data_IF_042604005920
#
_entry.id   IF_042604005920
#
_cell.length_a   1.000
_cell.length_b   1.000
_cell.length_c   1.000
_cell.angle_alpha   90.00
_cell.angle_beta   90.00
_cell.angle_gamma   90.00
#
_symmetry.space_group_name_H-M   'P 1'
#
loop_
_entity.id
_entity.type
_entity.pdbx_description
1 polymer ?
2 non-polymer ?
3 non-polymer ?
4 water ?
#
# COMPACT_ATOMS: atom_id res chain seq x y z
N UNK A 14 -8.76 23.75 0.03
CA UNK A 14 -8.83 22.31 0.23
C UNK A 14 -7.68 21.63 -0.50
N UNK A 15 -7.64 20.31 -0.39
CA UNK A 15 -6.53 19.55 -0.93
C UNK A 15 -6.47 19.64 -2.44
N UNK A 16 -5.25 19.76 -2.98
CA UNK A 16 -5.03 19.76 -4.42
C UNK A 16 -4.37 18.43 -4.79
N UNK A 17 -5.03 17.57 -5.57
CA UNK A 17 -4.43 16.26 -5.90
C UNK A 17 -3.13 16.47 -6.66
N UNK A 18 -2.06 15.77 -6.27
CA UNK A 18 -0.82 15.75 -7.08
C UNK A 18 -1.07 15.17 -8.46
N UNK A 19 -0.16 15.39 -9.39
CA UNK A 19 -0.29 14.81 -10.72
C UNK A 19 -0.26 13.29 -10.65
N UNK A 20 -0.91 12.66 -11.63
CA UNK A 20 -0.95 11.21 -11.70
C UNK A 20 0.38 10.60 -12.08
N UNK A 21 0.74 9.49 -11.40
CA UNK A 21 1.90 8.72 -11.78
C UNK A 21 1.61 7.91 -13.06
N UNK A 22 2.64 7.33 -13.68
CA UNK A 22 2.43 6.56 -14.91
C UNK A 22 1.65 5.29 -14.66
N UNK A 23 0.78 4.98 -15.63
CA UNK A 23 0.12 3.68 -15.67
C UNK A 23 0.55 2.98 -16.94
N UNK A 24 0.92 1.71 -16.81
CA UNK A 24 1.31 0.89 -17.95
C UNK A 24 0.28 -0.21 -18.14
N UNK A 25 -0.02 -0.50 -19.40
CA UNK A 25 -0.93 -1.58 -19.78
C UNK A 25 -0.17 -2.51 -20.72
N UNK A 26 0.73 -3.32 -20.18
CA UNK A 26 1.56 -4.19 -21.03
C UNK A 26 0.72 -5.14 -21.87
N UNK A 27 1.19 -5.39 -23.09
CA UNK A 27 0.60 -6.46 -23.87
C UNK A 27 1.01 -7.80 -23.26
N UNK A 28 0.43 -8.88 -23.79
CA UNK A 28 0.83 -10.20 -23.33
C UNK A 28 2.33 -10.44 -23.50
N UNK A 29 2.92 -9.94 -24.59
CA UNK A 29 4.35 -10.12 -24.81
C UNK A 29 5.17 -9.40 -23.74
N UNK A 30 4.82 -8.13 -23.46
CA UNK A 30 5.54 -7.38 -22.43
C UNK A 30 5.33 -7.99 -21.06
N UNK A 31 4.20 -8.65 -20.84
CA UNK A 31 3.85 -9.21 -19.54
C UNK A 31 4.60 -10.48 -19.21
N UNK A 32 5.48 -10.97 -20.09
CA UNK A 32 6.08 -12.29 -19.88
C UNK A 32 6.95 -12.33 -18.62
N UNK A 33 7.74 -11.30 -18.38
CA UNK A 33 8.71 -11.30 -17.28
C UNK A 33 8.61 -10.00 -16.49
N UNK A 34 8.30 -10.06 -15.19
CA UNK A 34 8.20 -8.83 -14.39
C UNK A 34 9.50 -8.03 -14.28
N UNK A 35 10.62 -8.68 -14.00
CA UNK A 35 11.86 -7.92 -13.84
C UNK A 35 12.27 -7.27 -15.15
N UNK A 36 12.07 -7.95 -16.28
CA UNK A 36 12.42 -7.36 -17.56
C UNK A 36 11.51 -6.17 -17.86
N UNK A 37 10.22 -6.30 -17.57
CA UNK A 37 9.32 -5.18 -17.84
C UNK A 37 9.65 -3.99 -16.95
N UNK A 38 9.87 -4.24 -15.66
CA UNK A 38 10.22 -3.14 -14.75
C UNK A 38 11.54 -2.49 -15.15
N UNK A 39 12.50 -3.28 -15.64
CA UNK A 39 13.74 -2.69 -16.12
C UNK A 39 13.52 -1.76 -17.30
N UNK A 40 12.58 -2.12 -18.19
CA UNK A 40 12.31 -1.32 -19.38
C UNK A 40 11.54 -0.05 -19.08
N UNK A 41 10.63 -0.07 -18.11
CA UNK A 41 9.88 1.15 -17.81
C UNK A 41 10.66 2.08 -16.89
N UNK A 42 11.79 1.62 -16.37
CA UNK A 42 12.53 2.36 -15.37
C UNK A 42 12.90 3.80 -15.77
N UNK A 43 13.27 4.11 -17.00
CA UNK A 43 13.62 5.52 -17.30
C UNK A 43 12.50 6.50 -17.00
N UNK A 44 11.24 6.09 -17.15
CA UNK A 44 10.14 6.97 -16.76
C UNK A 44 9.76 6.76 -15.30
N UNK A 45 9.59 5.52 -14.88
CA UNK A 45 9.04 5.25 -13.55
C UNK A 45 9.98 5.69 -12.44
N UNK A 46 11.27 5.62 -12.66
CA UNK A 46 12.14 6.07 -11.57
C UNK A 46 12.06 7.58 -11.35
N UNK A 47 11.58 8.34 -12.36
CA UNK A 47 11.40 9.78 -12.23
C UNK A 47 10.10 10.14 -11.52
N UNK A 48 9.23 9.16 -11.26
CA UNK A 48 8.01 9.40 -10.50
C UNK A 48 7.96 8.65 -9.17
N UNK A 49 8.91 7.75 -8.93
CA UNK A 49 8.97 6.96 -7.68
C UNK A 49 8.02 5.76 -7.67
N UNK A 50 6.79 5.97 -8.08
CA UNK A 50 5.77 4.93 -8.10
C UNK A 50 5.23 4.82 -9.51
N UNK A 51 4.75 3.62 -9.84
CA UNK A 51 3.99 3.46 -11.09
C UNK A 51 2.97 2.36 -10.87
N UNK A 52 1.96 2.36 -11.74
CA UNK A 52 0.87 1.39 -11.71
C UNK A 52 0.94 0.53 -12.97
N UNK A 53 0.70 -0.76 -12.81
CA UNK A 53 0.72 -1.71 -13.91
C UNK A 53 -0.60 -2.46 -13.96
N UNK A 54 -1.33 -2.32 -15.06
CA UNK A 54 -2.59 -3.03 -15.30
C UNK A 54 -2.30 -4.28 -16.10
N UNK A 55 -2.51 -5.47 -15.57
CA UNK A 55 -2.27 -6.70 -16.36
C UNK A 55 -3.26 -6.81 -17.51
N UNK A 56 -2.97 -7.67 -18.50
CA UNK A 56 -3.94 -7.94 -19.57
C UNK A 56 -5.30 -8.33 -18.99
N UNK A 57 -6.35 -7.97 -19.73
CA UNK A 57 -7.70 -8.11 -19.20
C UNK A 57 -8.00 -9.54 -18.78
N UNK A 58 -7.42 -10.53 -19.46
CA UNK A 58 -7.74 -11.92 -19.18
C UNK A 58 -6.85 -12.54 -18.10
N UNK A 59 -5.99 -11.74 -17.46
CA UNK A 59 -5.16 -12.22 -16.34
C UNK A 59 -5.91 -11.96 -15.04
N UNK A 60 -6.50 -13.01 -14.48
CA UNK A 60 -7.37 -12.87 -13.32
C UNK A 60 -7.11 -14.00 -12.34
N UNK A 61 -6.12 -13.84 -11.45
CA UNK A 61 -5.85 -14.91 -10.46
C UNK A 61 -7.02 -15.12 -9.53
N UNK A 62 -7.27 -16.34 -9.09
CA UNK A 62 -8.27 -16.55 -8.04
C UNK A 62 -7.74 -16.01 -6.73
N UNK A 63 -8.65 -15.88 -5.76
CA UNK A 63 -8.26 -15.46 -4.42
C UNK A 63 -8.10 -16.72 -3.57
N UNK A 64 -6.90 -16.91 -3.02
CA UNK A 64 -6.53 -18.21 -2.47
C UNK A 64 -6.28 -18.25 -0.97
N UNK A 65 -6.65 -17.21 -0.21
CA UNK A 65 -6.48 -17.30 1.24
C UNK A 65 -7.52 -18.21 1.88
N UNK A 66 -7.20 -18.70 3.08
CA UNK A 66 -8.10 -19.53 3.88
C UNK A 66 -9.14 -18.65 4.55
N UNK A 67 -10.24 -18.39 3.84
CA UNK A 67 -11.23 -17.41 4.28
C UNK A 67 -11.99 -17.88 5.52
N UNK A 68 -12.23 -19.18 5.62
CA UNK A 68 -13.03 -19.70 6.73
C UNK A 68 -12.35 -19.42 8.08
N UNK A 69 -11.02 -19.50 8.12
CA UNK A 69 -10.25 -19.37 9.35
C UNK A 69 -9.53 -18.03 9.49
N UNK A 70 -9.67 -17.12 8.52
CA UNK A 70 -8.92 -15.87 8.51
C UNK A 70 -9.42 -14.98 9.64
N UNK A 71 -8.56 -14.67 10.60
CA UNK A 71 -8.97 -13.92 11.78
C UNK A 71 -7.81 -13.02 12.16
N UNK A 72 -8.11 -11.82 12.65
CA UNK A 72 -7.01 -10.89 12.94
C UNK A 72 -7.50 -9.83 13.90
N UNK A 73 -6.54 -9.23 14.62
CA UNK A 73 -6.82 -8.04 15.41
C UNK A 73 -6.10 -6.83 14.80
N UNK A 74 -6.83 -5.97 14.06
CA UNK A 74 -6.20 -4.85 13.37
C UNK A 74 -5.76 -3.77 14.32
N UNK A 75 -4.76 -3.00 13.90
CA UNK A 75 -4.26 -1.91 14.72
C UNK A 75 -5.18 -0.70 14.63
N UNK A 76 -5.24 0.05 15.72
CA UNK A 76 -6.06 1.24 15.78
C UNK A 76 -5.28 2.46 15.28
N UNK A 77 -5.89 3.25 14.41
CA UNK A 77 -5.25 4.45 13.87
C UNK A 77 -6.07 5.70 14.17
N UNK A 78 -5.49 6.61 14.93
CA UNK A 78 -6.09 7.91 15.19
C UNK A 78 -5.55 8.91 14.18
N UNK A 79 -6.42 9.38 13.28
CA UNK A 79 -5.94 10.14 12.12
C UNK A 79 -5.18 11.40 12.52
N UNK A 80 -5.64 12.07 13.57
CA UNK A 80 -5.05 13.34 13.95
C UNK A 80 -4.07 13.23 15.11
N UNK A 81 -3.49 12.05 15.34
CA UNK A 81 -2.64 11.87 16.54
C UNK A 81 -1.47 12.85 16.60
N UNK A 82 -0.88 13.23 15.47
CA UNK A 82 0.24 14.17 15.52
C UNK A 82 -0.24 15.57 15.84
N UNK A 83 -1.27 16.02 15.11
CA UNK A 83 -1.84 17.34 15.36
C UNK A 83 -2.24 17.49 16.82
N UNK A 84 -2.78 16.42 17.42
CA UNK A 84 -3.23 16.47 18.80
C UNK A 84 -2.09 16.67 19.81
N UNK A 85 -0.82 16.46 19.41
CA UNK A 85 0.27 16.71 20.35
C UNK A 85 0.37 18.17 20.74
N UNK A 86 -0.20 19.07 19.96
CA UNK A 86 -0.01 20.51 20.17
C UNK A 86 -1.35 21.20 20.40
N UNK A 98 -8.90 2.76 23.11
CA UNK A 98 -9.58 1.72 22.35
C UNK A 98 -8.75 0.44 22.21
N UNK A 99 -9.26 -0.65 22.77
CA UNK A 99 -8.54 -1.92 22.71
C UNK A 99 -8.61 -2.52 21.31
N UNK A 100 -7.60 -3.31 21.00
CA UNK A 100 -7.58 -4.17 19.84
C UNK A 100 -8.70 -5.19 19.94
N UNK A 101 -9.49 -5.35 18.87
CA UNK A 101 -10.62 -6.28 18.84
C UNK A 101 -10.51 -7.17 17.60
N UNK A 102 -11.00 -8.41 17.71
CA UNK A 102 -10.69 -9.43 16.71
C UNK A 102 -11.80 -9.51 15.68
N UNK A 103 -11.42 -9.60 14.41
CA UNK A 103 -12.42 -9.76 13.37
C UNK A 103 -12.12 -10.98 12.51
N UNK A 104 -13.13 -11.41 11.75
CA UNK A 104 -12.94 -12.23 10.57
C UNK A 104 -12.94 -11.30 9.36
N UNK A 105 -12.59 -11.86 8.19
CA UNK A 105 -12.66 -11.06 6.98
C UNK A 105 -14.07 -10.51 6.78
N UNK A 106 -15.05 -11.35 7.02
CA UNK A 106 -16.43 -10.92 6.85
C UNK A 106 -16.82 -9.87 7.88
N UNK A 107 -16.49 -10.08 9.16
CA UNK A 107 -16.95 -9.10 10.14
C UNK A 107 -16.20 -7.78 10.02
N UNK A 108 -14.93 -7.83 9.59
CA UNK A 108 -14.24 -6.59 9.34
C UNK A 108 -14.88 -5.85 8.17
N UNK A 109 -15.30 -6.58 7.15
CA UNK A 109 -15.90 -5.93 5.98
C UNK A 109 -17.24 -5.31 6.32
N UNK A 110 -18.02 -5.98 7.17
CA UNK A 110 -19.28 -5.39 7.62
C UNK A 110 -19.02 -4.09 8.38
N UNK A 111 -18.06 -4.11 9.29
CA UNK A 111 -17.71 -2.91 10.04
C UNK A 111 -17.21 -1.82 9.11
N UNK A 112 -16.40 -2.18 8.13
CA UNK A 112 -15.77 -1.17 7.29
C UNK A 112 -16.81 -0.49 6.41
N UNK A 113 -17.71 -1.28 5.84
CA UNK A 113 -18.73 -0.72 4.98
C UNK A 113 -19.71 0.12 5.78
N UNK A 114 -20.12 -0.34 6.96
CA UNK A 114 -21.00 0.47 7.79
C UNK A 114 -20.33 1.77 8.20
N UNK A 115 -19.02 1.73 8.49
CA UNK A 115 -18.34 2.95 8.85
C UNK A 115 -18.41 3.97 7.72
N UNK A 116 -18.09 3.54 6.52
CA UNK A 116 -17.96 4.49 5.41
C UNK A 116 -19.31 5.02 4.99
N UNK A 117 -20.29 4.13 4.87
CA UNK A 117 -21.63 4.57 4.47
C UNK A 117 -22.23 5.51 5.50
N UNK A 118 -22.01 5.23 6.79
CA UNK A 118 -22.47 6.16 7.83
C UNK A 118 -21.74 7.49 7.74
N UNK A 119 -20.43 7.45 7.54
CA UNK A 119 -19.63 8.67 7.53
C UNK A 119 -20.07 9.61 6.41
N UNK A 120 -20.19 9.09 5.20
CA UNK A 120 -20.60 9.91 4.07
C UNK A 120 -22.09 9.93 3.77
N UNK A 121 -22.92 9.17 4.49
CA UNK A 121 -24.37 9.19 4.25
C UNK A 121 -24.73 8.82 2.80
N UNK A 122 -24.04 7.82 2.25
CA UNK A 122 -24.12 7.41 0.85
C UNK A 122 -23.73 5.95 0.80
N UNK A 123 -24.21 5.21 -0.19
CA UNK A 123 -23.68 3.86 -0.42
C UNK A 123 -22.17 3.92 -0.70
N UNK A 124 -21.43 2.92 -0.22
CA UNK A 124 -19.96 3.03 -0.21
C UNK A 124 -19.40 3.24 -1.62
N UNK A 125 -19.99 2.56 -2.61
CA UNK A 125 -19.48 2.64 -3.97
C UNK A 125 -19.71 4.01 -4.60
N UNK A 126 -20.67 4.77 -4.09
CA UNK A 126 -21.04 6.05 -4.65
C UNK A 126 -20.19 7.21 -4.16
N UNK A 127 -19.32 6.99 -3.16
CA UNK A 127 -18.49 8.08 -2.65
C UNK A 127 -17.33 8.33 -3.60
N UNK A 128 -17.18 9.52 -4.18
CA UNK A 128 -16.08 9.78 -5.12
C UNK A 128 -14.72 9.64 -4.46
N UNK A 129 -13.78 9.03 -5.18
CA UNK A 129 -12.42 8.90 -4.63
C UNK A 129 -11.84 10.25 -4.25
N UNK A 130 -12.17 11.31 -4.98
CA UNK A 130 -11.65 12.63 -4.65
C UNK A 130 -12.17 13.15 -3.33
N UNK A 131 -13.42 12.81 -2.97
CA UNK A 131 -13.96 13.27 -1.72
C UNK A 131 -13.34 12.53 -0.54
N UNK A 132 -13.15 11.21 -0.64
CA UNK A 132 -12.45 10.49 0.43
C UNK A 132 -11.06 11.08 0.65
N UNK A 133 -10.35 11.36 -0.45
CA UNK A 133 -9.02 11.95 -0.36
C UNK A 133 -9.04 13.31 0.32
N UNK A 134 -9.92 14.21 -0.13
CA UNK A 134 -10.01 15.52 0.51
C UNK A 134 -10.37 15.40 1.99
N UNK A 135 -11.27 14.48 2.35
CA UNK A 135 -11.70 14.35 3.74
C UNK A 135 -10.61 13.74 4.59
N UNK A 136 -9.88 12.77 4.02
CA UNK A 136 -8.76 12.16 4.74
C UNK A 136 -7.77 13.22 5.21
N UNK A 137 -7.34 14.08 4.28
CA UNK A 137 -6.33 15.08 4.61
C UNK A 137 -6.88 16.15 5.55
N UNK A 138 -8.16 16.52 5.40
CA UNK A 138 -8.79 17.40 6.38
C UNK A 138 -8.75 16.78 7.78
N UNK A 139 -9.08 15.49 7.88
CA UNK A 139 -9.15 14.86 9.21
C UNK A 139 -7.77 14.75 9.85
N UNK A 140 -6.75 14.51 9.03
CA UNK A 140 -5.41 14.34 9.57
C UNK A 140 -4.96 15.58 10.33
N UNK A 141 -5.37 16.76 9.90
CA UNK A 141 -4.95 18.00 10.54
C UNK A 141 -6.03 18.62 11.42
N UNK A 142 -7.19 17.96 11.57
CA UNK A 142 -8.26 18.55 12.36
C UNK A 142 -8.05 18.36 13.84
N UNK A 143 -8.29 19.42 14.61
CA UNK A 143 -8.31 19.33 16.06
C UNK A 143 -9.71 19.18 16.63
N UNK A 144 -10.76 19.51 15.87
CA UNK A 144 -12.12 19.45 16.42
C UNK A 144 -12.80 18.11 16.24
N UNK A 145 -12.38 17.31 15.26
CA UNK A 145 -13.01 16.03 14.97
C UNK A 145 -11.94 14.95 15.11
N UNK A 146 -12.21 13.96 15.94
CA UNK A 146 -11.27 12.86 16.18
C UNK A 146 -11.86 11.59 15.57
N UNK A 147 -11.36 11.23 14.41
CA UNK A 147 -11.78 10.03 13.69
C UNK A 147 -10.75 8.93 13.94
N UNK A 148 -11.23 7.74 14.29
CA UNK A 148 -10.39 6.59 14.59
C UNK A 148 -10.86 5.44 13.73
N UNK A 149 -9.92 4.79 13.04
CA UNK A 149 -10.18 3.64 12.17
C UNK A 149 -9.26 2.49 12.56
N UNK A 150 -9.37 1.38 11.84
CA UNK A 150 -8.63 0.15 12.14
C UNK A 150 -8.04 -0.40 10.86
N UNK A 151 -6.82 -0.93 10.93
CA UNK A 151 -6.14 -1.43 9.74
C UNK A 151 -5.60 -2.84 10.01
N UNK A 152 -6.01 -3.82 9.20
CA UNK A 152 -5.44 -5.13 9.31
C UNK A 152 -4.11 -5.18 8.59
N UNK A 153 -3.06 -4.60 9.18
CA UNK A 153 -1.81 -4.38 8.43
C UNK A 153 -0.79 -5.43 8.85
N UNK A 154 0.13 -5.73 7.93
CA UNK A 154 1.27 -6.59 8.23
C UNK A 154 0.86 -7.98 8.74
N UNK A 155 -0.12 -8.58 8.08
CA UNK A 155 -0.52 -9.96 8.35
C UNK A 155 0.36 -10.85 7.47
N UNK A 156 1.11 -11.80 8.06
CA UNK A 156 1.96 -12.62 7.20
C UNK A 156 1.15 -13.55 6.30
N UNK A 157 1.61 -13.72 5.03
CA UNK A 157 1.03 -14.75 4.16
C UNK A 157 1.22 -16.17 4.72
N UNK A 158 2.09 -16.34 5.71
CA UNK A 158 2.23 -17.66 6.29
C UNK A 158 1.04 -18.05 7.15
N UNK A 159 0.31 -17.07 7.69
CA UNK A 159 -0.73 -17.35 8.68
C UNK A 159 -1.90 -18.09 8.07
N UNK A 160 -2.46 -17.55 7.00
CA UNK A 160 -3.61 -18.15 6.34
C UNK A 160 -3.36 -18.34 4.87
N UNK A 161 -2.11 -18.21 4.42
CA UNK A 161 -1.83 -18.36 3.02
C UNK A 161 -1.77 -17.03 2.29
N UNK A 162 -1.13 -17.05 1.14
CA UNK A 162 -1.13 -15.89 0.25
C UNK A 162 -2.49 -15.76 -0.42
N UNK A 163 -2.81 -14.55 -0.89
CA UNK A 163 -3.95 -14.37 -1.77
C UNK A 163 -3.76 -14.97 -3.15
N UNK A 164 -2.47 -15.21 -3.58
CA UNK A 164 -2.24 -15.94 -4.82
C UNK A 164 -2.20 -17.45 -4.58
N UNK A 165 -2.60 -18.28 -5.56
CA UNK A 165 -2.38 -19.72 -5.41
C UNK A 165 -0.88 -20.02 -5.36
N UNK A 166 -0.52 -21.00 -4.53
CA UNK A 166 0.86 -21.45 -4.39
C UNK A 166 0.89 -22.98 -4.39
N UNK A 167 1.91 -23.54 -5.04
CA UNK A 167 2.07 -24.99 -5.11
C UNK A 167 2.93 -25.48 -3.95
N UNK A 168 2.39 -25.32 -2.73
CA UNK A 168 3.03 -25.89 -1.55
C UNK A 168 2.28 -27.05 -0.94
N UNK A 169 1.08 -27.37 -1.44
CA UNK A 169 0.31 -28.50 -0.95
C UNK A 169 -0.70 -28.19 0.13
N UNK A 170 -0.73 -26.95 0.64
CA UNK A 170 -1.66 -26.64 1.73
C UNK A 170 -3.11 -26.51 1.25
N UNK A 171 -3.30 -26.04 0.03
CA UNK A 171 -4.62 -25.74 -0.51
C UNK A 171 -4.72 -26.28 -1.93
N UNK A 172 -5.91 -26.76 -2.28
CA UNK A 172 -6.15 -27.28 -3.63
C UNK A 172 -6.00 -26.18 -4.68
N UNK A 173 -5.39 -26.55 -5.80
CA UNK A 173 -5.21 -25.66 -6.95
C UNK A 173 -5.89 -26.35 -8.14
N UNK A 174 -6.82 -25.65 -8.76
CA UNK A 174 -7.46 -26.22 -9.93
C UNK A 174 -6.51 -26.11 -11.12
N UNK A 175 -6.67 -26.96 -12.13
CA UNK A 175 -5.82 -26.87 -13.33
C UNK A 175 -5.77 -25.48 -13.94
N UNK A 176 -6.91 -24.77 -14.05
CA UNK A 176 -6.88 -23.45 -14.67
C UNK A 176 -6.25 -22.38 -13.78
N UNK A 177 -6.00 -22.69 -12.50
CA UNK A 177 -5.30 -21.79 -11.59
C UNK A 177 -3.80 -22.05 -11.53
N UNK A 178 -3.32 -23.14 -12.11
CA UNK A 178 -1.89 -23.45 -12.02
C UNK A 178 -1.05 -22.37 -12.67
N UNK A 179 -1.53 -21.77 -13.76
CA UNK A 179 -0.72 -20.76 -14.42
C UNK A 179 -0.48 -19.59 -13.49
N UNK A 180 -1.41 -19.31 -12.58
CA UNK A 180 -1.21 -18.23 -11.64
C UNK A 180 -0.25 -18.64 -10.53
N UNK A 181 -0.25 -19.92 -10.15
CA UNK A 181 0.68 -20.37 -9.13
C UNK A 181 2.11 -20.29 -9.64
N UNK A 182 2.29 -20.38 -10.95
CA UNK A 182 3.60 -20.40 -11.57
C UNK A 182 4.00 -19.06 -12.18
N UNK A 183 3.10 -18.09 -12.21
CA UNK A 183 3.36 -16.80 -12.87
C UNK A 183 4.45 -16.02 -12.15
N UNK A 184 5.32 -15.36 -12.95
CA UNK A 184 6.29 -14.47 -12.36
C UNK A 184 5.71 -13.24 -11.70
N UNK A 185 4.42 -12.92 -11.96
CA UNK A 185 3.74 -11.82 -11.30
C UNK A 185 3.03 -12.24 -10.02
N UNK A 186 3.00 -13.54 -9.73
CA UNK A 186 2.58 -14.00 -8.41
C UNK A 186 3.65 -13.55 -7.41
N UNK A 187 3.25 -12.77 -6.40
CA UNK A 187 4.23 -12.16 -5.49
C UNK A 187 5.10 -13.18 -4.76
N UNK A 188 4.63 -14.43 -4.62
CA UNK A 188 5.43 -15.46 -3.99
C UNK A 188 6.60 -15.92 -4.86
N UNK A 189 6.59 -15.54 -6.15
CA UNK A 189 7.61 -15.93 -7.11
C UNK A 189 8.54 -14.78 -7.48
N UNK A 190 8.49 -13.68 -6.75
CA UNK A 190 9.42 -12.59 -7.01
C UNK A 190 10.77 -12.89 -6.33
N UNK A 191 11.87 -12.45 -6.94
CA UNK A 191 13.18 -12.67 -6.31
C UNK A 191 13.35 -11.78 -5.08
N UNK A 192 13.82 -12.36 -3.97
CA UNK A 192 13.90 -11.63 -2.71
C UNK A 192 15.28 -11.69 -2.06
N UNK A 193 16.22 -12.41 -2.62
CA UNK A 193 17.52 -12.59 -1.98
C UNK A 193 18.50 -11.54 -2.49
N UNK A 194 19.00 -10.70 -1.58
CA UNK A 194 20.01 -9.71 -1.96
C UNK A 194 21.39 -10.34 -2.07
N UNK A 195 22.14 -9.96 -3.11
CA UNK A 195 23.51 -10.40 -3.25
C UNK A 195 24.39 -9.77 -2.17
N UNK A 196 25.27 -10.58 -1.57
CA UNK A 196 26.21 -10.09 -0.57
C UNK A 196 27.23 -11.17 -0.28
N UNK A 197 28.37 -10.75 0.26
CA UNK A 197 29.37 -11.71 0.73
C UNK A 197 28.84 -12.51 1.92
N UNK A 198 28.17 -11.85 2.86
CA UNK A 198 27.57 -12.56 3.99
C UNK A 198 26.66 -13.69 3.54
N UNK A 199 25.92 -13.47 2.44
CA UNK A 199 25.09 -14.54 1.88
C UNK A 199 25.91 -15.77 1.52
N UNK A 200 27.20 -15.60 1.19
CA UNK A 200 28.06 -16.75 0.93
C UNK A 200 28.73 -17.28 2.18
N UNK A 201 29.01 -16.41 3.17
CA UNK A 201 29.64 -16.88 4.40
C UNK A 201 28.64 -17.58 5.33
N UNK A 202 27.35 -17.28 5.20
CA UNK A 202 26.30 -17.89 6.01
C UNK A 202 26.01 -19.31 5.56
N UNK A 209 11.90 -14.60 3.31
CA UNK A 209 10.99 -13.48 3.10
C UNK A 209 9.78 -13.85 2.22
N UNK A 210 8.60 -13.51 2.71
CA UNK A 210 7.33 -13.88 2.08
C UNK A 210 6.46 -12.64 2.02
N UNK A 211 5.44 -12.64 1.17
CA UNK A 211 4.57 -11.47 1.08
C UNK A 211 3.77 -11.24 2.36
N UNK A 212 3.38 -9.98 2.53
CA UNK A 212 2.57 -9.52 3.65
C UNK A 212 1.22 -9.07 3.12
N UNK A 213 0.19 -9.18 3.98
CA UNK A 213 -1.18 -8.87 3.60
C UNK A 213 -1.72 -7.66 4.37
N UNK A 214 -2.64 -6.91 3.73
CA UNK A 214 -3.16 -5.68 4.33
C UNK A 214 -4.65 -5.66 4.06
N UNK A 215 -5.44 -5.73 5.13
CA UNK A 215 -6.91 -5.65 5.01
C UNK A 215 -7.31 -4.23 5.38
N UNK A 216 -7.79 -3.46 4.41
CA UNK A 216 -8.04 -2.04 4.60
C UNK A 216 -9.52 -1.72 4.83
N UNK A 217 -9.76 -0.54 5.41
CA UNK A 217 -11.07 0.10 5.48
C UNK A 217 -10.86 1.57 5.14
N UNK A 218 -11.93 2.30 4.91
CA UNK A 218 -11.83 3.71 4.61
C UNK A 218 -10.98 4.44 5.66
N UNK A 219 -9.99 5.18 5.18
CA UNK A 219 -9.09 6.10 5.90
C UNK A 219 -7.98 5.35 6.58
N UNK A 220 -7.95 4.02 6.57
CA UNK A 220 -6.75 3.34 7.06
C UNK A 220 -5.58 3.69 6.14
N UNK A 221 -4.38 3.75 6.72
CA UNK A 221 -3.32 4.48 6.01
C UNK A 221 -1.93 3.99 6.40
N UNK A 222 -0.97 4.46 5.60
CA UNK A 222 0.44 4.20 5.88
C UNK A 222 1.18 5.49 5.61
N UNK A 223 2.12 5.84 6.50
CA UNK A 223 2.74 7.14 6.36
C UNK A 223 4.03 7.05 5.54
N UNK A 224 4.68 8.19 5.36
CA UNK A 224 5.81 8.26 4.42
C UNK A 224 7.00 7.43 4.87
N UNK A 225 7.48 6.56 3.96
CA UNK A 225 8.65 5.74 4.30
C UNK A 225 9.29 5.26 3.00
N UNK A 226 10.52 4.74 3.16
CA UNK A 226 11.17 3.94 2.14
C UNK A 226 11.41 2.56 2.72
N UNK A 227 11.85 1.63 1.87
CA UNK A 227 12.02 0.24 2.32
C UNK A 227 13.40 0.02 2.92
N UNK A 228 13.47 -0.97 3.82
CA UNK A 228 14.79 -1.42 4.27
C UNK A 228 15.67 -1.71 3.07
N UNK A 229 16.94 -1.31 3.17
CA UNK A 229 17.92 -1.58 2.13
C UNK A 229 17.60 -0.83 0.85
N UNK A 230 16.70 0.14 0.92
CA UNK A 230 16.26 0.87 -0.28
C UNK A 230 15.68 -0.06 -1.33
N UNK A 231 15.03 -1.13 -0.90
CA UNK A 231 14.50 -2.11 -1.82
C UNK A 231 13.37 -1.54 -2.70
N UNK A 232 13.20 -2.13 -3.88
CA UNK A 232 11.93 -2.02 -4.60
C UNK A 232 10.84 -2.72 -3.79
N UNK A 233 9.57 -2.31 -4.02
CA UNK A 233 8.45 -3.13 -3.55
C UNK A 233 7.41 -3.27 -4.66
N UNK A 234 6.67 -4.37 -4.61
CA UNK A 234 5.55 -4.59 -5.51
C UNK A 234 4.32 -4.92 -4.70
N UNK A 235 3.17 -4.42 -5.17
CA UNK A 235 1.94 -4.41 -4.36
C UNK A 235 0.79 -4.78 -5.27
N UNK A 236 -0.06 -5.71 -4.84
CA UNK A 236 -1.17 -6.11 -5.69
C UNK A 236 -2.45 -6.00 -4.90
N UNK A 237 -3.46 -5.39 -5.48
CA UNK A 237 -4.75 -5.25 -4.80
C UNK A 237 -5.64 -6.39 -5.30
N UNK A 238 -5.84 -7.40 -4.44
CA UNK A 238 -6.62 -8.57 -4.83
C UNK A 238 -8.07 -8.21 -5.11
N UNK A 239 -8.67 -7.42 -4.22
CA UNK A 239 -10.07 -7.09 -4.37
C UNK A 239 -10.41 -5.89 -3.49
N UNK A 240 -11.59 -5.34 -3.74
CA UNK A 240 -12.15 -4.28 -2.90
C UNK A 240 -11.99 -2.90 -3.53
N UNK A 241 -12.23 -1.90 -2.69
CA UNK A 241 -12.18 -0.49 -3.10
C UNK A 241 -10.71 -0.05 -3.26
N UNK A 242 -10.45 1.04 -4.00
CA UNK A 242 -9.05 1.38 -4.32
C UNK A 242 -8.20 1.74 -3.10
N UNK A 243 -6.89 1.65 -3.34
CA UNK A 243 -5.85 2.08 -2.42
C UNK A 243 -5.23 3.33 -3.06
N UNK A 244 -5.28 4.46 -2.38
CA UNK A 244 -4.72 5.69 -2.95
C UNK A 244 -3.28 5.86 -2.49
N UNK A 245 -2.40 6.17 -3.44
CA UNK A 245 -0.96 6.22 -3.16
C UNK A 245 -0.40 7.59 -3.51
N UNK A 246 0.67 7.96 -2.80
CA UNK A 246 1.51 9.09 -3.15
C UNK A 246 2.95 8.59 -3.17
N UNK A 247 3.70 9.09 -4.15
CA UNK A 247 5.10 8.68 -4.33
C UNK A 247 5.95 9.89 -4.64
N UNK A 248 7.21 9.79 -4.22
CA UNK A 248 8.24 10.80 -4.45
C UNK A 248 9.43 10.10 -5.13
N UNK A 249 9.92 10.61 -6.26
CA UNK A 249 11.10 9.95 -6.89
C UNK A 249 12.33 10.03 -6.00
N UNK A 250 13.17 9.01 -6.16
CA UNK A 250 14.40 8.92 -5.36
C UNK A 250 15.32 10.13 -5.50
N UNK A 251 15.33 10.83 -6.64
CA UNK A 251 16.23 11.98 -6.71
C UNK A 251 15.82 13.06 -5.72
N UNK A 252 14.58 13.02 -5.22
CA UNK A 252 14.12 14.01 -4.27
C UNK A 252 14.06 13.46 -2.84
N UNK A 253 14.69 12.30 -2.59
CA UNK A 253 14.60 11.72 -1.23
C UNK A 253 15.15 12.65 -0.16
N UNK A 254 16.32 13.26 -0.42
CA UNK A 254 16.92 14.17 0.57
C UNK A 254 16.11 15.44 0.76
N UNK A 255 15.51 15.93 -0.33
CA UNK A 255 14.61 17.09 -0.23
C UNK A 255 13.44 16.75 0.69
N UNK A 256 12.87 15.56 0.54
CA UNK A 256 11.74 15.22 1.41
C UNK A 256 12.20 15.11 2.86
N UNK A 257 13.36 14.48 3.10
CA UNK A 257 13.83 14.32 4.47
C UNK A 257 14.11 15.66 5.12
N UNK A 258 14.58 16.63 4.33
CA UNK A 258 14.80 17.99 4.84
C UNK A 258 13.49 18.66 5.24
N UNK A 259 12.43 18.54 4.41
CA UNK A 259 11.14 19.12 4.78
C UNK A 259 10.62 18.47 6.06
N UNK A 260 10.74 17.15 6.16
CA UNK A 260 10.36 16.47 7.40
C UNK A 260 11.09 17.05 8.60
N UNK A 261 12.42 17.16 8.52
CA UNK A 261 13.18 17.75 9.62
C UNK A 261 12.59 19.10 10.02
N UNK A 262 12.39 19.98 9.03
CA UNK A 262 11.91 21.32 9.31
C UNK A 262 10.56 21.30 10.02
N UNK A 263 9.63 20.44 9.56
CA UNK A 263 8.23 20.55 9.95
C UNK A 263 7.73 19.47 10.89
N UNK A 264 8.44 18.35 11.04
CA UNK A 264 7.97 17.33 11.96
C UNK A 264 8.13 17.81 13.40
N UNK A 265 7.31 17.29 14.33
CA UNK A 265 7.43 17.71 15.72
C UNK A 265 8.84 17.51 16.23
N UNK A 266 9.30 18.45 17.06
CA UNK A 266 10.69 18.44 17.51
C UNK A 266 10.98 17.19 18.34
N UNK A 267 10.01 16.76 19.15
CA UNK A 267 10.19 15.56 19.98
C UNK A 267 10.60 14.35 19.17
N UNK A 268 10.21 14.30 17.90
CA UNK A 268 10.51 13.15 17.06
C UNK A 268 11.63 13.46 16.07
N UNK A 269 12.18 14.68 16.12
CA UNK A 269 13.09 15.16 15.08
C UNK A 269 14.44 14.47 15.19
N UNK A 270 14.87 14.15 16.39
CA UNK A 270 16.12 13.45 16.63
C UNK A 270 16.00 11.94 16.49
N UNK A 271 14.82 11.40 16.19
CA UNK A 271 14.67 9.96 16.17
C UNK A 271 15.31 9.35 14.92
N UNK A 272 15.94 8.18 15.05
CA UNK A 272 16.41 7.44 13.85
C UNK A 272 15.31 7.24 12.83
N UNK A 273 15.68 7.10 11.55
CA UNK A 273 14.66 7.02 10.50
C UNK A 273 13.72 5.82 10.68
N UNK A 274 14.24 4.68 11.18
CA UNK A 274 13.41 3.49 11.34
C UNK A 274 12.27 3.69 12.34
N UNK A 275 12.45 4.61 13.30
CA UNK A 275 11.40 4.96 14.25
C UNK A 275 10.63 6.19 13.79
N UNK A 276 11.31 7.20 13.23
CA UNK A 276 10.57 8.37 12.74
C UNK A 276 9.54 7.98 11.69
N UNK A 277 9.82 6.95 10.89
CA UNK A 277 8.90 6.54 9.83
C UNK A 277 7.59 5.97 10.35
N UNK A 278 7.48 5.73 11.67
CA UNK A 278 6.22 5.27 12.21
C UNK A 278 5.22 6.41 12.35
N UNK A 279 5.69 7.67 12.29
CA UNK A 279 4.87 8.87 12.54
C UNK A 279 5.19 9.98 11.53
N UNK A 280 5.63 9.62 10.34
CA UNK A 280 5.94 10.64 9.33
C UNK A 280 4.72 10.89 8.45
N UNK A 281 3.65 11.39 9.04
CA UNK A 281 2.46 11.70 8.24
C UNK A 281 2.55 13.16 7.80
N UNK A 282 2.36 13.41 6.50
CA UNK A 282 2.52 14.76 5.98
C UNK A 282 1.68 14.92 4.73
N UNK A 283 0.88 15.97 4.73
CA UNK A 283 0.04 16.29 3.58
C UNK A 283 0.89 16.48 2.34
N UNK A 284 0.59 15.76 1.25
CA UNK A 284 1.39 15.95 0.01
C UNK A 284 1.51 17.38 -0.45
N UNK A 285 0.52 18.24 -0.20
CA UNK A 285 0.62 19.62 -0.66
C UNK A 285 1.69 20.39 0.09
N UNK A 286 1.97 20.04 1.34
CA UNK A 286 3.07 20.66 2.08
C UNK A 286 4.39 20.34 1.40
N UNK A 287 4.59 19.08 1.06
CA UNK A 287 5.80 18.70 0.32
C UNK A 287 5.89 19.44 -1.00
N UNK A 288 4.76 19.53 -1.70
CA UNK A 288 4.73 20.18 -3.00
C UNK A 288 5.06 21.67 -2.88
N UNK A 289 4.50 22.33 -1.87
CA UNK A 289 4.79 23.74 -1.65
C UNK A 289 6.27 23.98 -1.41
N UNK A 290 6.95 23.02 -0.82
CA UNK A 290 8.39 23.08 -0.57
C UNK A 290 9.21 22.60 -1.75
N UNK A 291 8.57 22.32 -2.88
CA UNK A 291 9.25 21.97 -4.11
C UNK A 291 9.57 20.51 -4.30
N UNK A 292 9.03 19.63 -3.46
CA UNK A 292 9.21 18.18 -3.56
C UNK A 292 8.22 17.66 -4.60
N UNK A 293 8.68 16.95 -5.63
CA UNK A 293 7.75 16.36 -6.61
C UNK A 293 7.01 15.18 -5.98
N UNK A 294 5.69 15.21 -6.11
CA UNK A 294 4.81 14.15 -5.61
C UNK A 294 3.88 13.73 -6.72
N UNK A 295 3.68 12.42 -6.85
CA UNK A 295 2.74 11.85 -7.79
C UNK A 295 1.74 10.99 -7.03
N UNK A 296 0.53 10.83 -7.59
CA UNK A 296 -0.53 10.04 -6.94
C UNK A 296 -1.04 8.95 -7.87
N UNK A 297 -1.75 7.97 -7.30
CA UNK A 297 -2.55 7.08 -8.14
C UNK A 297 -3.63 6.45 -7.26
N UNK A 298 -4.78 6.07 -7.89
CA UNK A 298 -5.72 5.16 -7.25
C UNK A 298 -5.46 3.76 -7.84
N UNK A 299 -4.99 2.84 -6.98
CA UNK A 299 -4.76 1.46 -7.40
C UNK A 299 -6.07 0.72 -7.22
N UNK A 300 -6.59 0.18 -8.30
CA UNK A 300 -7.87 -0.51 -8.26
C UNK A 300 -7.64 -2.02 -8.21
N UNK A 301 -8.72 -2.75 -7.92
CA UNK A 301 -8.61 -4.21 -7.81
C UNK A 301 -8.03 -4.80 -9.09
N UNK A 302 -7.06 -5.70 -8.92
CA UNK A 302 -6.41 -6.33 -10.03
C UNK A 302 -5.21 -5.58 -10.57
N UNK A 303 -4.83 -4.46 -9.96
CA UNK A 303 -3.72 -3.66 -10.47
C UNK A 303 -2.52 -3.74 -9.53
N UNK A 304 -1.34 -3.62 -10.12
CA UNK A 304 -0.09 -3.61 -9.34
C UNK A 304 0.44 -2.19 -9.18
N UNK A 305 1.09 -1.94 -8.04
CA UNK A 305 1.89 -0.73 -7.83
C UNK A 305 3.32 -1.15 -7.52
N UNK A 306 4.27 -0.57 -8.24
CA UNK A 306 5.70 -0.76 -7.98
C UNK A 306 6.27 0.52 -7.41
N UNK A 307 7.06 0.37 -6.33
CA UNK A 307 7.81 1.48 -5.76
C UNK A 307 9.29 1.24 -6.06
N UNK A 308 9.96 2.27 -6.54
CA UNK A 308 11.36 2.17 -6.96
C UNK A 308 12.29 2.39 -5.78
N UNK A 309 13.58 2.05 -5.92
CA UNK A 309 14.50 2.14 -4.77
C UNK A 309 14.58 3.54 -4.20
N UNK A 310 14.44 3.65 -2.89
CA UNK A 310 14.52 4.94 -2.20
C UNK A 310 13.42 5.92 -2.66
N UNK A 311 12.28 5.42 -3.15
CA UNK A 311 11.15 6.28 -3.49
C UNK A 311 10.21 6.34 -2.29
N UNK A 312 10.14 7.48 -1.61
CA UNK A 312 9.23 7.60 -0.46
C UNK A 312 7.81 7.42 -0.93
N UNK A 313 7.01 6.77 -0.08
CA UNK A 313 5.61 6.60 -0.45
C UNK A 313 4.75 6.58 0.81
N UNK A 314 3.47 6.88 0.58
CA UNK A 314 2.47 6.88 1.65
C UNK A 314 1.11 6.71 0.98
N UNK A 315 0.07 6.45 1.77
CA UNK A 315 -1.20 6.22 1.11
C UNK A 315 -2.31 5.95 2.10
N UNK A 316 -3.52 5.74 1.56
CA UNK A 316 -4.66 5.35 2.41
C UNK A 316 -5.65 4.55 1.57
N UNK A 317 -6.50 3.81 2.25
CA UNK A 317 -7.53 3.00 1.57
C UNK A 317 -8.86 3.71 1.46
N UNK A 318 -9.44 3.61 0.28
CA UNK A 318 -10.75 4.22 0.02
C UNK A 318 -11.89 3.48 0.71
N UNK A 319 -11.71 2.19 1.02
CA UNK A 319 -12.77 1.37 1.56
C UNK A 319 -12.23 -0.01 1.86
N UNK A 320 -13.13 -0.94 2.10
CA UNK A 320 -12.78 -2.34 2.40
C UNK A 320 -12.02 -2.95 1.23
N UNK A 321 -10.80 -3.40 1.48
CA UNK A 321 -10.03 -4.00 0.40
C UNK A 321 -8.98 -4.95 0.98
N UNK A 322 -8.25 -5.61 0.09
CA UNK A 322 -7.30 -6.67 0.48
C UNK A 322 -6.11 -6.59 -0.46
N UNK A 323 -4.94 -6.31 0.10
CA UNK A 323 -3.71 -6.11 -0.68
C UNK A 323 -2.63 -7.08 -0.23
N UNK A 324 -1.66 -7.33 -1.13
CA UNK A 324 -0.51 -8.16 -0.77
C UNK A 324 0.71 -7.46 -1.34
N UNK A 325 1.82 -7.52 -0.60
CA UNK A 325 3.00 -6.75 -0.99
C UNK A 325 4.26 -7.52 -0.63
N UNK A 326 5.33 -7.33 -1.41
CA UNK A 326 6.62 -7.91 -1.04
C UNK A 326 7.72 -7.01 -1.55
N UNK A 327 8.85 -6.99 -0.83
CA UNK A 327 10.06 -6.31 -1.31
C UNK A 327 10.83 -7.29 -2.18
N UNK A 328 11.33 -6.82 -3.31
CA UNK A 328 12.03 -7.71 -4.23
C UNK A 328 13.33 -7.04 -4.67
N UNK A 329 14.24 -7.84 -5.20
CA UNK A 329 15.48 -7.25 -5.66
C UNK A 329 15.77 -7.62 -7.10
N UNK A 330 16.59 -6.79 -7.75
CA UNK A 330 16.87 -6.89 -9.17
C UNK A 330 18.34 -7.23 -9.42
X LIG B 1 0.85 1.22 8.60
X LIG B 1 2.72 -0.14 9.25
X LIG B 1 3.56 -0.04 3.30
X LIG B 1 1.85 -0.03 1.15
X LIG B 1 -0.67 -0.45 3.71
X LIG B 1 -0.14 -0.54 2.60
X LIG B 1 -0.77 -0.80 1.56
X LIG B 1 1.34 -0.28 2.44
X LIG B 1 2.21 -0.25 3.52
X LIG B 1 1.70 -0.52 4.81
X LIG B 1 2.31 -0.46 5.99
X LIG B 1 1.51 -0.81 7.23
X LIG B 1 1.69 0.09 8.36
X LIG B 1 1.08 2.05 9.68
X LIG B 1 2.15 1.76 10.54
X LIG B 1 2.49 2.78 11.93
X LIG B 1 2.95 0.67 10.33
X LIG B 1 3.49 -0.23 6.11
X LIG B 1 4.09 0.22 2.06
X LIG B 1 3.21 0.21 1.02
X LIG C 1 6.33 0.36 1.69
#
# INVERSE_FOLDING_TARGET
HNMAGVGPGGYAAEFVPPPECPVFEPSWEEFTDPLSFIGRIRPLAEKTGICKIRPPKDWQPPFACEVKSFRFTPRVQRLNELEAMTRVRPREAFGFEQAVREYTLQSFGEMADNFKSDYFNMPVHMVPTELVEKEFWRLVSSIEEDVIVEYGADISSKDFGSGFPVKDGRRKILPEEEEYALSGWNLNNMPVLEQSVLAHINVDISGMKVPWLYVGMCFSSFCWHIEDHWSYSINYLHWGEPKTWYGVPSHAAEQLEEVMRELAPELFESQPDLLHQLVTIMNPNVLMEHGVPVYRTNQCAGEFVVTFPRAYHSGFNQGYNFAEAVNFCT
6EO C10 C15 C17 C20 O01 C02 O03 C04 C05 N06 C07 C08 C09 C11 C12 CL1 C14 O16 N18 C19
MN MN
#
